data_IF_652770491238
#
_entry.id   IF_652770491238
#
_cell.length_a   1.000
_cell.length_b   1.000
_cell.length_c   1.000
_cell.angle_alpha   90.00
_cell.angle_beta   90.00
_cell.angle_gamma   90.00
#
_symmetry.space_group_name_H-M   'P 1'
#
loop_
_entity.id
_entity.type
_entity.pdbx_description
1 polymer ?
#
# COMPACT_ATOMS: atom_id res chain seq x y z
N UNK A 1 19.94 -6.42 -14.34
CA UNK A 1 18.67 -6.30 -15.16
C UNK A 1 17.81 -5.51 -14.61
N UNK A 2 17.22 -3.88 -14.71
CA UNK A 2 16.16 -3.22 -14.46
C UNK A 2 15.07 -4.08 -14.56
N UNK A 3 14.10 -4.24 -13.63
CA UNK A 3 12.54 -4.64 -13.49
C UNK A 3 11.74 -3.48 -13.90
N UNK A 4 10.55 -3.31 -14.32
CA UNK A 4 10.33 -1.98 -14.51
C UNK A 4 8.53 -2.49 -14.10
N UNK A 5 7.71 -2.29 -13.37
CA UNK A 5 6.07 -2.26 -12.92
C UNK A 5 5.37 -1.50 -13.20
N UNK A 6 4.71 -1.41 -14.50
CA UNK A 6 3.30 -0.50 -14.85
C UNK A 6 2.14 -1.09 -14.27
N UNK A 7 1.40 -0.09 -13.67
CA UNK A 7 0.12 0.06 -13.46
C UNK A 7 -1.09 0.83 -14.49
N UNK A 8 -1.90 0.50 -14.86
CA UNK A 8 -2.78 1.14 -16.03
C UNK A 8 -3.80 1.40 -14.68
N UNK A 9 -4.34 2.49 -15.29
CA UNK A 9 -5.87 3.16 -14.52
C UNK A 9 -6.54 4.00 -15.30
N UNK A 10 -7.74 3.89 -15.79
CA UNK A 10 -8.72 5.02 -16.45
C UNK A 10 -8.43 6.09 -15.64
N UNK A 11 -8.85 7.59 -16.64
CA UNK A 11 -9.11 8.22 -15.80
C UNK A 11 -9.88 8.84 -14.52
N UNK A 12 -11.05 7.60 -14.82
CA UNK A 12 -12.34 7.78 -13.51
C UNK A 12 -11.72 6.86 -12.77
N UNK A 13 -10.81 6.05 -12.78
CA UNK A 13 -10.22 5.20 -11.73
C UNK A 13 -9.57 5.94 -11.03
N UNK A 14 -8.25 6.73 -11.61
CA UNK A 14 -6.95 7.34 -10.95
C UNK A 14 -7.32 8.18 -9.61
N UNK A 15 -8.64 8.76 -9.29
CA UNK A 15 -8.39 9.41 -7.98
C UNK A 15 -8.23 8.24 -7.05
N UNK A 16 -9.15 7.53 -7.19
CA UNK A 16 -9.71 5.99 -6.18
C UNK A 16 -8.39 4.87 -6.01
N UNK A 17 -7.26 4.92 -6.84
CA UNK A 17 -6.88 4.04 -7.07
C UNK A 17 -5.87 3.56 -6.08
N UNK A 18 -5.79 2.88 -5.58
CA UNK A 18 -5.46 1.99 -4.33
C UNK A 18 -3.58 1.91 -4.50
N UNK A 19 -3.11 2.17 -4.81
CA UNK A 19 -1.79 2.98 -5.17
C UNK A 19 -1.45 4.39 -5.01
N UNK A 20 -2.20 5.19 -5.59
CA UNK A 20 -2.44 6.36 -5.38
C UNK A 20 -2.67 7.03 -4.13
N UNK A 21 -3.92 6.16 -3.50
CA UNK A 21 -4.46 6.45 -2.20
C UNK A 21 -3.46 6.13 -0.89
N UNK A 22 -2.93 4.65 -1.25
CA UNK A 22 -1.71 4.49 0.14
C UNK A 22 -0.44 5.75 -0.19
N UNK A 23 -0.11 6.06 -1.64
CA UNK A 23 1.18 6.70 -1.38
C UNK A 23 0.59 7.67 -1.16
N UNK A 24 -0.10 8.27 -1.66
CA UNK A 24 -0.62 9.80 -0.75
C UNK A 24 -0.19 9.98 0.77
N UNK A 25 -0.80 8.91 1.64
CA UNK A 25 -1.25 8.59 2.33
C UNK A 25 -0.15 8.27 3.46
N UNK A 26 1.12 7.62 3.06
CA UNK A 26 2.63 7.89 3.38
C UNK A 26 3.02 8.85 3.45
N UNK A 27 3.00 9.74 2.76
CA UNK A 27 3.16 11.24 2.63
C UNK A 27 2.82 12.11 3.61
N UNK A 28 1.63 12.06 4.09
CA UNK A 28 0.88 13.03 5.24
C UNK A 28 1.09 12.52 6.51
N UNK A 29 1.25 10.58 6.64
CA UNK A 29 1.28 10.53 8.05
C UNK A 29 2.52 9.34 8.36
N UNK A 30 3.16 10.04 8.72
CA UNK A 30 4.29 9.83 9.00
C UNK A 30 4.62 8.34 9.91
N UNK A 31 4.18 8.23 11.01
CA UNK A 31 4.04 7.13 12.04
C UNK A 31 3.69 5.81 10.76
N UNK A 32 2.75 6.13 10.33
CA UNK A 32 2.24 5.03 9.07
C UNK A 32 3.27 4.81 7.78
N UNK A 33 4.04 5.32 7.64
CA UNK A 33 5.07 5.39 6.96
C UNK A 33 6.32 4.64 7.50
N UNK A 34 6.77 5.12 8.98
CA UNK A 34 7.31 4.22 9.31
C UNK A 34 6.96 3.27 9.86
N UNK A 35 5.86 2.63 10.25
CA UNK A 35 5.22 1.37 10.49
C UNK A 35 5.66 0.58 9.49
N UNK A 36 5.07 0.91 7.91
CA UNK A 36 5.34 0.19 6.53
C UNK A 36 6.93 0.17 6.14
N UNK A 37 7.66 1.52 6.84
CA UNK A 37 9.45 0.98 6.57
C UNK A 37 10.01 -0.72 7.83
N UNK A 38 9.45 -0.09 8.67
CA UNK A 38 9.77 -1.17 9.95
C UNK A 38 9.50 -2.40 9.74
N UNK A 39 7.94 -3.10 9.01
CA UNK A 39 7.61 -4.30 8.54
C UNK A 39 8.27 -4.57 7.48
N UNK A 40 8.52 -4.06 6.61
CA UNK A 40 8.97 -4.20 5.22
C UNK A 40 10.34 -4.76 5.48
N UNK A 41 10.99 -4.35 6.61
CA UNK A 41 12.38 -4.52 6.98
C UNK A 41 12.46 -5.72 7.77
N UNK A 42 11.19 -5.95 8.80
CA UNK A 42 11.50 -6.98 9.86
C UNK A 42 11.16 -8.11 8.41
N UNK A 43 10.49 -8.01 7.62
CA UNK A 43 10.04 -9.37 6.90
C UNK A 43 11.63 -9.47 5.93
N UNK A 44 12.02 -8.85 5.36
CA UNK A 44 13.24 -9.00 4.76
C UNK A 44 14.05 -9.87 6.07
N UNK A 45 14.61 -8.99 6.94
CA UNK A 45 15.13 -9.85 8.11
C UNK A 45 14.47 -11.36 8.61
N UNK A 46 13.76 -11.62 8.84
CA UNK A 46 12.86 -12.78 9.32
C UNK A 46 13.13 -13.79 7.44
N UNK A 47 13.53 -13.61 6.48
CA UNK A 47 13.89 -14.00 4.93
C UNK A 47 12.61 -14.38 4.66
N UNK A 48 11.52 -13.28 4.36
CA UNK A 48 10.23 -13.65 3.86
C UNK A 48 10.39 -12.84 2.63
N UNK A 49 10.73 -13.64 1.36
CA UNK A 49 10.81 -12.48 0.59
C UNK A 49 9.35 -13.52 -1.03
N UNK A 50 9.28 -12.89 -1.74
CA UNK A 50 8.68 -12.81 -3.45
C UNK A 50 7.18 -13.08 -2.71
N UNK A 51 6.49 -13.66 -3.13
CA UNK A 51 4.86 -13.70 -3.00
C UNK A 51 4.52 -13.96 -1.81
N UNK A 52 5.30 -14.16 -0.83
CA UNK A 52 5.27 -14.33 0.70
C UNK A 52 5.24 -12.89 0.95
N UNK A 53 6.52 -12.41 0.87
CA UNK A 53 6.43 -10.76 1.36
C UNK A 53 4.94 -9.80 0.65
N UNK A 54 4.87 -10.49 -0.36
CA UNK A 54 3.85 -9.50 -0.69
C UNK A 54 2.27 -9.69 0.21
N UNK A 55 2.18 -11.27 0.41
CA UNK A 55 1.10 -11.50 1.73
C UNK A 55 0.99 -11.18 2.62
N UNK A 56 2.77 -11.00 2.81
CA UNK A 56 2.57 -9.98 4.49
C UNK A 56 2.16 -9.22 5.10
N UNK A 57 2.77 -8.22 3.72
CA UNK A 57 2.55 -7.00 3.92
C UNK A 57 0.68 -6.89 3.39
N UNK A 58 -0.06 -7.29 2.96
CA UNK A 58 -1.24 -7.32 2.41
C UNK A 58 -2.45 -6.53 3.51
N UNK A 59 -2.31 -7.07 4.76
CA UNK A 59 -3.46 -6.50 5.56
C UNK A 59 -2.95 -5.41 6.06
N UNK A 60 -1.59 -4.37 6.50
CA UNK A 60 -1.43 -3.30 6.51
C UNK A 60 -1.52 -2.38 5.60
N UNK A 61 -1.42 -2.70 4.35
CA UNK A 61 -1.72 -2.26 3.00
C UNK A 61 -3.39 -1.60 2.90
N UNK A 62 -4.16 -2.71 3.11
CA UNK A 62 -5.45 -3.03 3.15
C UNK A 62 -5.84 -1.90 4.11
N UNK A 63 -5.49 -2.01 5.46
CA UNK A 63 -5.75 -0.90 6.44
C UNK A 63 -5.87 0.26 6.07
N UNK A 64 -4.03 0.96 5.46
CA UNK A 64 -4.38 2.38 5.19
C UNK A 64 -4.78 3.08 3.82
N UNK A 65 -5.12 1.61 2.98
CA UNK A 65 -6.13 2.00 1.85
C UNK A 65 -7.40 2.20 2.32
N UNK A 66 -7.78 1.73 3.03
CA UNK A 66 -9.07 1.87 3.92
C UNK A 66 -9.31 3.06 4.76
N UNK A 67 -8.17 3.80 5.61
CA UNK A 67 -8.28 4.63 5.92
C UNK A 67 -8.46 5.63 5.13
N UNK A 68 -7.62 5.76 4.22
CA UNK A 68 -7.44 6.66 3.17
C UNK A 68 -8.88 7.33 2.31
N UNK A 69 -9.77 5.49 2.03
CA UNK A 69 -10.50 5.96 1.70
C UNK A 69 -11.84 6.28 2.23
N UNK A 70 -11.89 6.04 3.33
CA UNK A 70 -12.59 6.31 4.77
C UNK A 70 -12.47 8.35 4.41
N UNK A 71 -11.12 8.76 5.04
CA UNK A 71 -11.16 10.64 4.97
C UNK A 71 -11.29 10.84 3.62
N UNK A 72 -12.12 10.23 2.80
CA UNK A 72 -12.62 10.31 1.66
C UNK A 72 -14.36 10.21 1.10
N UNK A 73 -14.72 10.01 2.06
CA UNK A 73 -16.17 9.62 2.35
C UNK A 73 -16.26 7.77 1.34
N UNK A 74 -15.61 7.41 0.96
CA UNK A 74 -15.29 6.18 0.31
C UNK A 74 -15.55 4.59 1.27
N UNK A 75 -16.28 3.92 0.22
CA UNK A 75 -16.63 2.58 0.98
C UNK A 75 -15.57 1.70 1.25
N UNK A 76 -15.37 0.92 2.04
CA UNK A 76 -14.17 -0.22 2.69
C UNK A 76 -14.01 -0.89 0.32
N UNK A 77 -12.72 -1.26 0.84
CA UNK A 77 -12.25 -2.22 -0.07
C UNK A 77 -11.60 -3.41 0.28
N UNK A 78 -11.52 -5.03 -0.26
CA UNK A 78 -10.68 -5.37 -0.19
C UNK A 78 -9.47 -5.65 -1.45
N UNK A 79 -7.76 -5.40 -0.83
CA UNK A 79 -6.97 -5.77 -1.81
C UNK A 79 -6.77 -7.15 -1.93
#
# INVERSE_FOLDING_TARGET
MIRAILHLFTTDQWPTAHLRLFANWLRSHDADRDAYASLKSGLVGSGVWGSEYTVAKRAFVNDVVNRARAARGLGAVAL
#
